data_IF_892207920116
#
_entry.id   IF_892207920116
#
_cell.length_a   1.000
_cell.length_b   1.000
_cell.length_c   1.000
_cell.angle_alpha   90.00
_cell.angle_beta   90.00
_cell.angle_gamma   90.00
#
_symmetry.space_group_name_H-M   'P 1'
#
loop_
_entity.id
_entity.type
_entity.pdbx_description
1 polymer ?
#
# COMPACT_ATOMS: atom_id res chain seq x y z
N UNK A 1 6.60 -10.18 -14.41
CA UNK A 1 5.38 -9.85 -15.37
C UNK A 1 4.65 -8.92 -13.98
N UNK A 2 3.67 -7.52 -13.82
CA UNK A 2 3.52 -6.94 -12.77
C UNK A 2 2.05 -7.87 -12.19
N UNK A 3 2.19 -8.02 -10.87
CA UNK A 3 1.15 -8.79 -9.82
C UNK A 3 -0.13 -7.49 -9.86
N UNK A 4 -1.36 -8.16 -9.17
CA UNK A 4 -2.23 -7.41 -8.99
C UNK A 4 -2.92 -7.68 -7.62
N UNK A 5 -2.92 -6.55 -6.51
CA UNK A 5 -3.08 -6.74 -5.30
C UNK A 5 -4.75 -7.74 -5.42
N UNK A 6 -4.92 -7.83 -4.20
CA UNK A 6 -5.99 -9.05 -4.06
C UNK A 6 -7.43 -8.09 -3.71
N UNK A 7 -8.47 -8.49 -4.08
CA UNK A 7 -9.90 -7.86 -4.01
C UNK A 7 -10.28 -7.54 -2.70
N UNK A 8 -9.80 -8.71 -1.89
CA UNK A 8 -10.88 -8.64 -0.77
C UNK A 8 -11.01 -7.38 -0.06
N UNK A 9 -10.35 -6.56 -0.04
CA UNK A 9 -10.77 -5.08 0.61
C UNK A 9 -10.97 -3.95 -0.42
N UNK A 10 -10.76 -4.07 -1.70
CA UNK A 10 -11.46 -2.84 -2.31
C UNK A 10 -12.88 -2.31 -1.95
N UNK A 11 -13.73 -2.54 -1.54
CA UNK A 11 -14.92 -1.72 -0.69
C UNK A 11 -14.42 -0.89 0.44
N UNK A 12 -13.83 -1.14 1.27
CA UNK A 12 -13.27 -0.92 2.69
C UNK A 12 -11.88 0.45 2.13
N UNK A 13 -11.11 0.18 0.82
CA UNK A 13 -9.88 1.07 0.37
C UNK A 13 -11.12 1.98 -0.38
N UNK A 14 -12.22 2.17 -1.23
CA UNK A 14 -12.82 3.20 -1.44
C UNK A 14 -13.41 3.57 -0.03
N UNK A 15 -13.90 3.67 0.65
CA UNK A 15 -14.56 4.27 1.58
C UNK A 15 -13.28 4.96 2.48
N UNK A 16 -11.89 4.20 2.73
CA UNK A 16 -10.90 4.94 3.59
C UNK A 16 -10.76 5.66 2.70
N UNK A 17 -10.66 5.98 1.24
CA UNK A 17 -9.69 7.30 0.09
C UNK A 17 -11.15 8.35 0.46
N UNK A 18 -12.49 7.97 0.41
CA UNK A 18 -12.79 8.86 0.40
C UNK A 18 -12.87 9.63 2.04
N UNK A 19 -13.04 9.05 2.58
CA UNK A 19 -12.85 9.27 3.86
C UNK A 19 -12.03 10.60 4.16
N UNK A 20 -10.29 10.27 4.01
CA UNK A 20 -9.28 11.05 3.84
C UNK A 20 -9.69 12.18 2.61
N UNK A 21 -10.29 11.93 1.64
CA UNK A 21 -10.44 13.19 0.51
C UNK A 21 -8.86 13.46 -0.10
N UNK A 22 -8.09 12.42 -0.47
CA UNK A 22 -6.21 12.46 -0.43
C UNK A 22 -6.33 13.82 -2.00
N UNK A 23 -5.53 14.21 -2.13
CA UNK A 23 -5.16 15.61 -3.05
C UNK A 23 -3.69 14.48 -3.86
N UNK A 24 -3.10 14.48 -2.31
CA UNK A 24 -1.39 14.08 -3.34
C UNK A 24 -1.38 12.74 -2.44
N UNK A 25 -1.30 11.65 -3.47
CA UNK A 25 -1.11 10.39 -3.63
C UNK A 25 0.02 9.55 -3.56
N UNK A 26 0.73 8.81 -3.33
CA UNK A 26 1.74 8.05 -3.70
C UNK A 26 1.84 6.52 -2.92
N UNK A 27 1.89 5.76 -4.23
CA UNK A 27 1.41 4.55 -3.92
C UNK A 27 3.09 3.81 -3.92
N UNK A 28 3.22 2.44 -3.14
CA UNK A 28 4.23 1.83 -3.30
C UNK A 28 4.08 0.79 -3.80
N UNK A 29 4.88 0.40 -4.57
CA UNK A 29 4.76 -1.10 -5.93
C UNK A 29 2.77 -0.78 -6.50
N UNK A 30 2.88 -0.41 -7.44
CA UNK A 30 1.30 0.03 -8.09
C UNK A 30 1.33 -1.48 -8.77
N UNK A 31 2.22 -2.02 -9.22
CA UNK A 31 1.74 -3.20 -10.06
C UNK A 31 1.03 -2.66 -11.78
N UNK A 32 0.07 -3.50 -11.51
CA UNK A 32 -0.91 -3.26 -13.14
C UNK A 32 -1.55 -1.88 -12.21
N UNK A 33 -1.29 -0.99 -11.67
CA UNK A 33 -1.97 0.06 -11.80
C UNK A 33 -3.55 0.42 -11.19
N UNK A 34 -3.72 -0.61 -10.20
CA UNK A 34 -5.41 -1.25 -10.17
C UNK A 34 -5.97 0.04 -9.05
N UNK A 35 -4.84 0.52 -7.82
CA UNK A 35 -5.57 1.56 -6.97
C UNK A 35 -5.66 3.09 -7.94
N UNK A 36 -4.89 2.81 -9.25
CA UNK A 36 -4.57 4.14 -9.90
C UNK A 36 -6.26 4.43 -10.10
N UNK A 37 -6.73 3.41 -11.26
CA UNK A 37 -8.05 2.86 -11.67
C UNK A 37 -8.84 2.99 -10.79
N UNK A 38 -9.03 2.83 -9.61
CA UNK A 38 -10.05 2.95 -8.38
C UNK A 38 -10.00 4.91 -8.19
N UNK A 39 -9.31 5.28 -8.46
CA UNK A 39 -8.83 6.57 -8.15
C UNK A 39 -9.96 7.43 -8.98
N UNK A 40 -9.53 7.45 -10.09
CA UNK A 40 -10.22 7.95 -11.50
C UNK A 40 -11.64 7.74 -11.21
N UNK A 41 -12.43 6.51 -10.74
CA UNK A 41 -13.71 7.04 -10.84
C UNK A 41 -14.85 7.37 -9.64
N UNK A 42 -13.27 7.95 -8.50
CA UNK A 42 -14.02 9.21 -7.96
C UNK A 42 -14.34 10.63 -8.53
N UNK A 43 -13.67 10.29 -9.62
CA UNK A 43 -14.11 12.18 -10.54
C UNK A 43 -13.40 13.35 -9.70
N UNK A 44 -12.35 12.93 -9.00
CA UNK A 44 -11.64 13.86 -7.80
C UNK A 44 -10.43 13.99 -8.49
N UNK A 45 -9.91 15.16 -8.59
CA UNK A 45 -8.11 15.51 -9.54
C UNK A 45 -7.54 15.20 -8.01
N UNK A 46 -6.76 14.00 -8.33
CA UNK A 46 -5.64 13.56 -7.45
C UNK A 46 -4.23 13.18 -7.99
N UNK A 47 -3.40 14.40 -7.84
CA UNK A 47 -1.99 13.77 -8.38
C UNK A 47 -1.25 12.31 -7.76
N UNK A 48 -1.50 11.61 -8.46
CA UNK A 48 -0.76 10.20 -8.19
C UNK A 48 0.31 9.62 -8.71
N UNK A 49 1.64 9.75 -7.67
CA UNK A 49 2.78 9.05 -8.58
C UNK A 49 2.99 7.65 -7.52
N UNK A 50 3.76 7.14 -7.95
CA UNK A 50 4.18 5.39 -8.16
C UNK A 50 5.46 5.62 -7.83
N UNK A 51 6.06 4.69 -7.09
CA UNK A 51 7.61 3.80 -6.66
C UNK A 51 6.90 2.63 -7.09
N UNK A 52 7.63 2.19 -8.04
CA UNK A 52 7.44 1.08 -8.80
C UNK A 52 9.05 0.65 -9.92
N UNK A 53 9.59 -0.62 -9.41
CA UNK A 53 10.57 -1.73 -10.19
C UNK A 53 10.02 -1.59 -11.90
N UNK A 54 10.28 -0.53 -12.93
CA UNK A 54 9.75 -1.40 -14.21
C UNK A 54 10.46 -2.29 -14.98
N UNK A 55 9.35 -3.60 -15.59
CA UNK A 55 10.40 -4.63 -16.21
C UNK A 55 10.08 -4.45 -17.83
N UNK A 56 9.06 -3.95 -18.14
CA UNK A 56 9.26 -3.76 -19.72
C UNK A 56 8.62 -2.07 -20.11
N UNK A 57 8.87 -1.65 -21.34
CA UNK A 57 8.12 -0.94 -22.02
C UNK A 57 7.01 -0.20 -22.21
N UNK A 58 6.06 -1.40 -21.60
CA UNK A 58 4.35 -1.33 -22.09
C UNK A 58 4.40 -0.69 -20.65
N UNK A 59 4.77 -0.93 -19.76
CA UNK A 59 3.95 -0.85 -18.09
C UNK A 59 3.68 0.79 -17.61
N UNK A 60 4.83 1.38 -18.49
CA UNK A 60 4.41 3.25 -18.16
C UNK A 60 3.22 3.95 -18.76
N UNK A 61 2.96 3.40 -19.86
CA UNK A 61 2.11 3.49 -21.25
C UNK A 61 0.46 3.31 -20.17
N UNK A 62 0.58 1.77 -19.42
CA UNK A 62 -0.50 1.32 -18.93
C UNK A 62 -0.62 2.27 -17.64
N UNK A 63 0.29 2.71 -16.83
CA UNK A 63 -0.14 3.28 -15.59
C UNK A 63 -0.64 4.34 -15.79
N UNK A 64 -0.28 5.07 -16.81
CA UNK A 64 -0.62 6.75 -17.35
C UNK A 64 -1.68 6.71 -17.48
N UNK A 65 -2.51 5.83 -18.28
CA UNK A 65 -3.57 5.41 -18.70
C UNK A 65 -4.97 5.10 -17.52
N UNK A 66 -4.01 4.92 -16.42
CA UNK A 66 -4.48 4.91 -14.66
C UNK A 66 -4.36 5.73 -14.03
N UNK A 67 -4.05 6.79 -14.64
CA UNK A 67 -4.45 7.73 -13.49
C UNK A 67 -2.77 8.58 -12.83
N UNK A 68 -1.78 7.19 -13.43
CA UNK A 68 -0.28 8.23 -12.57
C UNK A 68 0.14 9.23 -13.40
N UNK A 69 0.26 10.31 -12.43
CA UNK A 69 0.95 11.13 -12.95
C UNK A 69 2.60 10.72 -12.95
N UNK A 70 3.23 10.21 -12.17
CA UNK A 70 4.47 10.25 -12.37
C UNK A 70 4.46 8.41 -11.85
N UNK A 71 5.84 8.14 -12.10
CA UNK A 71 6.35 6.87 -11.76
C UNK A 71 7.73 6.65 -11.74
N UNK A 72 8.32 6.22 -10.94
CA UNK A 72 9.45 6.61 -10.48
C UNK A 72 9.97 5.08 -10.55
N UNK A 73 11.26 4.61 -11.52
CA UNK A 73 11.23 3.16 -11.63
C UNK A 73 12.45 3.33 -11.04
N UNK A 74 12.22 2.93 -9.69
CA UNK A 74 13.16 2.22 -8.26
C UNK A 74 12.72 1.23 -8.08
N UNK A 75 13.57 0.75 -7.39
CA UNK A 75 13.53 0.07 -5.37
C UNK A 75 12.43 0.73 -4.11
N UNK A 76 12.05 0.31 -3.97
CA UNK A 76 11.32 1.03 -2.61
C UNK A 76 12.34 1.42 -2.04
N UNK A 77 13.22 0.40 -1.59
CA UNK A 77 14.11 0.70 -0.49
C UNK A 77 15.13 1.32 -0.43
N UNK A 78 15.72 1.83 -1.81
CA UNK A 78 16.50 2.82 -2.87
C UNK A 78 16.01 3.85 -2.54
N UNK A 79 14.47 4.15 -3.20
CA UNK A 79 13.88 5.63 -3.45
C UNK A 79 13.84 6.09 -1.75
N UNK A 80 13.64 5.16 -0.54
CA UNK A 80 13.17 5.68 0.64
C UNK A 80 14.85 5.84 1.43
N UNK A 81 15.88 5.73 0.95
CA UNK A 81 16.88 5.80 1.23
C UNK A 81 18.03 6.76 1.11
N UNK A 82 17.61 7.18 -0.83
CA UNK A 82 18.06 8.14 -1.20
C UNK A 82 17.34 9.67 -0.77
N UNK A 83 15.84 9.62 0.03
CA UNK A 83 14.90 10.45 1.06
C UNK A 83 14.15 11.29 -0.59
N UNK A 84 12.95 11.79 -0.06
CA UNK A 84 12.62 12.81 -0.96
C UNK A 84 12.14 14.03 0.47
N UNK A 85 11.47 14.87 -0.53
CA UNK A 85 11.32 16.41 0.31
C UNK A 85 9.64 16.57 0.20
N UNK A 86 9.05 15.41 -0.08
CA UNK A 86 7.97 15.71 -0.47
C UNK A 86 6.76 15.05 0.36
N UNK A 87 5.98 15.95 0.57
CA UNK A 87 4.35 15.53 1.57
C UNK A 87 3.49 15.41 0.55
N UNK A 88 2.46 14.05 1.64
CA UNK A 88 1.70 13.29 0.65
C UNK A 88 0.40 13.08 1.70
N UNK A 89 -0.78 13.46 1.31
CA UNK A 89 -2.02 13.33 1.90
C UNK A 89 -2.34 11.54 2.59
N UNK A 90 -2.35 11.05 1.81
CA UNK A 90 -1.93 9.35 2.13
C UNK A 90 -0.63 8.92 1.07
N UNK A 91 0.24 7.99 1.85
CA UNK A 91 0.97 6.97 1.39
C UNK A 91 0.72 5.43 1.02
N UNK A 92 0.53 4.98 0.42
CA UNK A 92 -0.22 2.91 -0.16
C UNK A 92 0.45 2.47 -0.26
N UNK A 93 0.65 1.01 0.16
CA UNK A 93 1.17 -0.21 -0.10
C UNK A 93 0.09 -1.28 0.08
N UNK A 94 -0.20 -1.85 -1.35
CA UNK A 94 -1.05 -2.93 -1.58
C UNK A 94 -0.48 -4.00 -2.22
N UNK A 95 -0.16 -5.26 -1.13
CA UNK A 95 0.28 -6.26 -1.37
C UNK A 95 2.15 -5.94 -1.73
N UNK A 96 2.90 -5.37 -1.06
CA UNK A 96 3.99 -5.19 -1.19
C UNK A 96 4.87 -5.02 -0.47
N UNK A 97 4.68 -4.68 1.16
CA UNK A 97 5.36 -4.93 2.21
C UNK A 97 5.82 -6.12 2.80
N UNK A 98 4.92 -7.46 2.15
CA UNK A 98 5.15 -8.73 2.98
C UNK A 98 6.90 -9.28 2.20
N UNK A 99 6.97 -8.65 0.96
CA UNK A 99 8.23 -9.03 0.14
C UNK A 99 9.64 -8.34 1.24
N UNK A 100 9.72 -7.51 1.70
CA UNK A 100 10.48 -7.34 2.31
C UNK A 100 10.41 -7.76 4.07
N UNK A 101 11.94 -7.56 4.33
CA UNK A 101 12.42 -8.08 5.31
C UNK A 101 11.21 -7.10 6.47
N UNK A 102 11.07 -7.90 7.70
CA UNK A 102 10.02 -6.87 8.87
C UNK A 102 10.91 -5.74 9.18
N UNK A 103 12.45 -5.75 9.49
CA UNK A 103 13.38 -4.38 9.71
C UNK A 103 12.85 -3.61 8.32
N UNK A 104 12.91 -3.83 7.52
CA UNK A 104 12.84 -2.91 6.24
C UNK A 104 11.51 -2.27 6.54
N UNK A 105 10.20 -3.46 6.61
CA UNK A 105 8.87 -3.07 6.35
C UNK A 105 8.30 -1.83 7.76
N UNK A 106 9.74 -2.39 8.90
CA UNK A 106 9.07 -1.08 10.45
C UNK A 106 9.50 0.33 9.83
N UNK A 107 10.86 -0.10 9.27
CA UNK A 107 11.62 1.39 8.78
C UNK A 107 10.90 2.31 7.35
N UNK A 108 10.17 1.66 6.63
CA UNK A 108 9.58 1.70 5.47
C UNK A 108 8.03 3.01 6.06
N UNK A 109 7.58 1.82 7.31
CA UNK A 109 6.41 2.80 7.26
C UNK A 109 6.53 3.91 8.30
N UNK A 110 7.64 3.89 8.99
CA UNK A 110 8.34 4.55 10.16
C UNK A 110 8.59 5.54 9.45
N UNK A 111 9.02 5.83 8.06
CA UNK A 111 9.97 7.19 7.13
C UNK A 111 7.98 7.27 6.64
N UNK A 112 7.98 6.53 5.68
CA UNK A 112 6.40 7.29 5.37
C UNK A 112 5.74 7.68 6.18
N UNK A 113 5.14 7.68 7.96
CA UNK A 113 4.76 8.33 8.58
C UNK A 113 5.12 9.98 8.90
N UNK A 114 6.23 9.94 7.92
CA UNK A 114 6.59 11.31 8.75
C UNK A 114 6.51 12.42 7.61
N UNK A 115 6.18 11.84 6.12
CA UNK A 115 5.84 12.42 4.99
C UNK A 115 4.53 12.40 4.70
N UNK A 116 3.52 11.58 5.23
CA UNK A 116 2.13 11.57 4.76
C UNK A 116 1.28 12.03 6.15
N UNK A 117 -0.10 12.58 5.84
CA UNK A 117 -1.28 12.12 6.73
C UNK A 117 -1.71 11.22 7.39
N UNK A 118 -1.59 9.80 6.53
CA UNK A 118 -1.75 8.34 6.70
C UNK A 118 -0.83 7.88 6.29
N UNK A 119 -0.81 6.66 6.17
CA UNK A 119 -0.47 5.15 5.38
C UNK A 119 -1.44 3.95 5.10
N UNK A 120 -1.95 3.40 4.19
CA UNK A 120 -3.08 2.74 3.93
C UNK A 120 -2.32 1.61 3.67
N UNK A 121 -2.10 0.11 4.08
CA UNK A 121 -1.57 -1.17 4.13
C UNK A 121 -2.30 -1.72 3.90
N UNK A 122 -2.31 -2.68 2.98
CA UNK A 122 -2.72 -4.24 2.82
C UNK A 122 -1.91 -5.01 2.54
N UNK A 123 -1.86 -6.46 3.44
CA UNK A 123 -0.85 -7.60 3.18
C UNK A 123 -1.42 -9.15 3.87
N UNK A 124 -0.83 -9.86 3.42
CA UNK A 124 -1.44 -11.32 3.98
C UNK A 124 -0.65 -11.46 4.93
N UNK A 125 -1.27 -12.35 5.68
CA UNK A 125 -0.33 -12.99 7.11
C UNK A 125 -0.34 -14.63 6.97
N UNK A 126 0.55 -15.53 6.95
CA UNK A 126 0.19 -16.89 7.08
C UNK A 126 -0.19 -17.30 5.94
N UNK A 127 0.65 -16.64 4.15
CA UNK A 127 0.24 -16.61 3.22
C UNK A 127 1.19 -18.08 2.65
N UNK A 128 1.19 -19.39 2.47
CA UNK A 128 1.82 -20.17 2.14
C UNK A 128 2.41 -19.89 0.14
N UNK A 129 3.59 -19.96 0.31
CA UNK A 129 3.38 -19.84 -1.40
C UNK A 129 4.40 -20.73 -1.62
N UNK A 130 4.30 -21.06 -3.14
CA UNK A 130 4.56 -22.37 -3.62
C UNK A 130 6.42 -21.80 -3.76
N UNK A 131 6.82 -23.26 -4.20
CA UNK A 131 8.33 -23.88 -3.86
C UNK A 131 9.51 -22.94 -4.82
N UNK A 132 8.88 -22.91 -6.57
CA UNK A 132 9.17 -21.89 -7.35
C UNK A 132 8.72 -20.40 -7.60
N UNK A 133 8.37 -19.75 -6.25
CA UNK A 133 8.09 -18.57 -6.30
C UNK A 133 9.56 -17.77 -6.54
N UNK A 134 9.26 -16.46 -7.25
CA UNK A 134 10.16 -15.83 -7.56
C UNK A 134 11.23 -15.40 -6.51
N UNK A 135 12.08 -15.31 -6.31
CA UNK A 135 13.05 -14.62 -5.14
C UNK A 135 12.39 -12.96 -5.20
N UNK A 136 11.63 -12.39 -5.95
CA UNK A 136 11.32 -10.91 -5.78
C UNK A 136 9.69 -10.98 -5.41
N UNK A 137 9.00 -12.27 -5.57
CA UNK A 137 7.80 -12.28 -5.30
C UNK A 137 7.87 -13.14 -4.10
N UNK A 138 9.19 -13.90 -3.19
CA UNK A 138 8.78 -14.42 -1.93
C UNK A 138 8.51 -13.46 -0.94
N UNK A 139 7.34 -13.70 -0.13
CA UNK A 139 6.62 -12.54 1.13
C UNK A 139 8.01 -13.37 2.09
N UNK A 140 8.82 -12.31 2.55
CA UNK A 140 9.83 -12.59 3.74
C UNK A 140 9.32 -11.73 5.16
N UNK A 141 8.46 -11.02 5.29
CA UNK A 141 7.86 -10.65 6.22
C UNK A 141 6.25 -11.38 6.77
N UNK A 142 5.95 -12.03 7.81
CA UNK A 142 4.99 -12.15 8.52
C UNK A 142 4.66 -11.60 9.47
N UNK A 143 3.78 -10.70 9.68
CA UNK A 143 3.33 -9.33 10.96
C UNK A 143 1.57 -9.69 10.92
N UNK A 144 1.34 -8.97 11.81
CA UNK A 144 -0.14 -9.44 12.69
C UNK A 144 -0.27 -7.75 12.90
N UNK A 145 -1.59 -7.16 13.10
CA UNK A 145 -1.98 -6.05 13.84
C UNK A 145 -1.15 -5.62 14.78
N UNK A 146 -0.30 -6.63 16.04
CA UNK A 146 0.19 -5.98 17.41
C UNK A 146 1.60 -5.07 17.00
N UNK A 147 2.26 -5.77 15.89
CA UNK A 147 2.87 -5.50 15.55
C UNK A 147 3.46 -4.13 15.08
N UNK A 148 2.33 -3.70 14.70
CA UNK A 148 1.82 -2.31 14.24
C UNK A 148 1.39 -1.51 15.38
N UNK A 149 0.83 -1.89 16.19
CA UNK A 149 -0.05 -1.33 16.98
C UNK A 149 0.83 -0.55 18.47
N UNK A 150 1.46 -1.67 18.13
CA UNK A 150 2.65 -1.57 19.62
C UNK A 150 3.42 -0.43 19.28
N UNK A 151 3.61 0.38 17.77
CA UNK A 151 4.62 0.89 17.23
C UNK A 151 4.14 2.45 16.79
N UNK A 152 2.87 2.45 16.06
CA UNK A 152 2.15 3.53 15.91
C UNK A 152 0.82 3.20 15.63
N UNK A 153 0.47 4.75 15.73
CA UNK A 153 -1.17 4.97 15.82
C UNK A 153 -1.71 4.34 14.70
N UNK A 154 -2.38 3.15 15.05
CA UNK A 154 -3.72 2.39 13.89
C UNK A 154 -5.30 3.08 14.06
N UNK A 155 -5.48 3.89 13.08
CA UNK A 155 -6.51 4.73 13.00
C UNK A 155 -7.64 3.99 12.64
N UNK A 156 -7.53 2.85 11.66
CA UNK A 156 -8.27 2.00 11.39
C UNK A 156 -8.29 0.43 11.01
N UNK A 157 -8.43 -0.99 11.58
CA UNK A 157 -8.34 -2.16 10.87
C UNK A 157 -9.08 -2.79 10.96
N UNK A 158 -9.23 -3.93 9.83
CA UNK A 158 -9.87 -5.02 8.83
C UNK A 158 -9.18 -6.26 8.69
N UNK A 159 -9.58 -7.55 9.42
CA UNK A 159 -8.85 -8.31 8.74
C UNK A 159 -9.93 -9.29 8.00
N UNK A 160 -10.15 -10.32 7.01
CA UNK A 160 -10.32 -11.16 6.63
C UNK A 160 -9.70 -12.06 6.54
N UNK A 161 -10.31 -13.61 6.11
CA UNK A 161 -9.81 -14.87 6.17
C UNK A 161 -10.38 -15.76 5.01
N UNK A 162 -10.02 -16.78 4.47
CA UNK A 162 -10.82 -17.63 3.49
C UNK A 162 -10.06 -18.84 3.49
N UNK A 163 -10.31 -20.14 3.64
CA UNK A 163 -9.92 -21.22 3.30
C UNK A 163 -9.40 -21.66 1.92
N UNK A 164 -8.27 -21.84 1.63
CA UNK A 164 -7.94 -22.44 0.76
C UNK A 164 -7.09 -23.53 0.63
N UNK A 165 -6.80 -24.49 0.22
CA UNK A 165 -5.68 -25.20 0.31
C UNK A 165 -5.37 -26.57 1.81
N UNK A 166 -6.35 -26.29 2.72
CA UNK A 166 -6.13 -26.84 4.55
C UNK A 166 -5.57 -25.68 5.22
N UNK A 167 -5.46 -24.61 4.30
CA UNK A 167 -4.77 -23.85 4.97
C UNK A 167 -5.38 -22.17 5.44
N UNK A 168 -5.52 -21.73 6.42
CA UNK A 168 -6.55 -20.01 6.37
C UNK A 168 -5.53 -19.21 6.11
N UNK A 169 -6.08 -18.30 5.25
CA UNK A 169 -5.05 -17.28 4.43
C UNK A 169 -5.67 -15.85 4.72
N UNK A 170 -5.07 -15.18 5.75
CA UNK A 170 -5.26 -13.79 6.59
C UNK A 170 -4.94 -12.64 5.53
N UNK A 171 -5.80 -11.85 5.11
CA UNK A 171 -5.64 -10.83 4.81
C UNK A 171 -5.88 -9.41 5.83
N UNK A 172 -5.29 -9.07 5.58
CA UNK A 172 -5.35 -7.12 6.65
C UNK A 172 -5.37 -5.76 6.01
N UNK A 173 -5.76 -4.84 6.78
CA UNK A 173 -5.97 -3.72 5.92
C UNK A 173 -6.05 -2.39 7.01
N UNK A 174 -4.43 -1.85 7.00
CA UNK A 174 -4.96 -1.37 8.30
C UNK A 174 -4.40 0.74 7.71
N UNK A 175 -4.97 1.32 8.62
CA UNK A 175 -5.15 2.69 8.43
C UNK A 175 -3.76 2.96 9.59
N UNK A 176 -2.74 4.01 9.02
CA UNK A 176 -2.26 4.66 10.20
C UNK A 176 -1.89 5.88 9.76
N UNK A 177 -2.05 6.50 11.27
CA UNK A 177 -1.62 8.28 11.08
C UNK A 177 -0.59 8.37 11.07
N UNK A 178 -0.25 9.73 10.04
CA UNK A 178 1.47 9.99 9.97
C UNK A 178 1.98 10.61 11.62
N UNK A 179 3.19 10.84 12.00
CA UNK A 179 3.50 11.17 13.02
C UNK A 179 2.83 13.26 13.22
N UNK A 180 2.70 13.69 11.97
CA UNK A 180 2.81 15.02 11.98
C UNK A 180 1.51 15.68 11.86
N UNK A 181 0.23 14.13 11.42
CA UNK A 181 -0.83 14.56 11.46
C UNK A 181 -1.72 14.78 12.58
N UNK A 182 -2.81 15.98 12.84
CA UNK A 182 -3.68 16.33 14.18
C UNK A 182 -5.05 15.89 13.14
N UNK A 183 -5.25 15.57 11.93
CA UNK A 183 -6.71 15.55 11.51
C UNK A 183 -7.53 14.74 12.21
N UNK A 184 -8.90 14.52 12.53
CA UNK A 184 -9.14 13.97 12.82
C UNK A 184 -10.62 13.04 11.80
N UNK A 185 -10.31 12.02 11.39
CA UNK A 185 -11.35 11.52 10.58
C UNK A 185 -12.47 11.45 11.14
N UNK A 186 -13.88 11.46 9.90
CA UNK A 186 -14.98 11.39 10.45
C UNK A 186 -15.33 9.78 11.37
N UNK A 187 -16.22 9.59 11.69
CA UNK A 187 -16.21 8.36 12.01
C UNK A 187 -16.85 7.54 10.40
N UNK A 188 -16.63 6.04 10.84
CA UNK A 188 -16.60 5.17 9.92
C UNK A 188 -18.11 5.16 9.29
N UNK A 189 -18.99 5.34 8.20
CA UNK A 189 -20.19 5.22 8.21
C UNK A 189 -20.44 3.48 8.18
N UNK A 190 -21.54 2.84 8.79
CA UNK A 190 -21.42 1.73 9.57
C UNK A 190 -22.40 0.95 7.90
#
# INVERSE_FOLDING_TARGET
>A
MLGSSANAFDPCIRQLVAMINPQRVLELGCGRGKFGEMLQQRNVPVSLKAVQKIFSDEDLPQLRARGYEDVVDADIMAYFREGFDENYDVIVALDVIEHFLLSDVMSIINFALYRADYMLLVWPSAHPQAADTSAFDRHRASFELRDLSDRFDVVFYAQTGFAQMNCVHRYHVALLRGHMNVKVLPPFAA
#
